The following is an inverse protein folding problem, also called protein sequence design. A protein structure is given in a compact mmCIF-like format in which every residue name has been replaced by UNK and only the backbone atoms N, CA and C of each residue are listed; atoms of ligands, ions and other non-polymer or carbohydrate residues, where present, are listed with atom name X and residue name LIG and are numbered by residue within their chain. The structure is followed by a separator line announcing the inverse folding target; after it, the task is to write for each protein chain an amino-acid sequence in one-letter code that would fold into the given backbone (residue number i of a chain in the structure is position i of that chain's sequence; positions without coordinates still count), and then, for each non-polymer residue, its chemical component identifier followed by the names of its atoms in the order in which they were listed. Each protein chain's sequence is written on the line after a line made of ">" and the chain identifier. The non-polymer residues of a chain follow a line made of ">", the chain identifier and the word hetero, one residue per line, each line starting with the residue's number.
data_IF_731652849629
#
_entry.id   IF_731652849629
#
_cell.length_a   1.000
_cell.length_b   1.000
_cell.length_c   1.000
_cell.angle_alpha   90.00
_cell.angle_beta   90.00
_cell.angle_gamma   90.00
#
_symmetry.space_group_name_H-M   'P 1'
#
loop_
_entity.id
_entity.type
_entity.pdbx_description
1 polymer ?
#
# COMPACT_ATOMS: atom_id res chain seq x y z
N UNK A 1 -23.89 21.50 16.59
CA UNK A 1 -24.62 22.37 16.01
C UNK A 1 -25.10 21.41 15.08
N UNK A 2 -26.80 21.37 14.64
CA UNK A 2 -27.47 20.69 14.22
C UNK A 2 -27.81 21.31 12.71
N UNK A 3 -27.66 20.71 11.58
CA UNK A 3 -28.07 21.44 10.33
C UNK A 3 -28.90 20.21 9.50
N UNK A 4 -30.37 20.58 9.23
CA UNK A 4 -31.33 19.64 8.36
C UNK A 4 -31.05 19.69 7.40
N UNK A 5 -31.44 18.59 6.89
CA UNK A 5 -31.23 17.60 5.21
C UNK A 5 -32.44 18.64 4.61
N UNK A 6 -32.33 18.76 2.94
CA UNK A 6 -33.36 19.08 2.81
C UNK A 6 -32.78 18.15 1.44
N UNK A 7 -34.27 17.89 1.20
CA UNK A 7 -35.09 17.14 0.21
C UNK A 7 -35.35 17.80 -1.12
N UNK A 8 -35.05 16.80 -2.51
CA UNK A 8 -35.81 17.41 -3.58
C UNK A 8 -34.45 16.70 -4.62
N UNK A 9 -34.84 16.00 -5.94
CA UNK A 9 -36.42 15.70 -6.50
C UNK A 9 -35.97 14.91 -7.56
N UNK A 10 -36.48 13.93 -8.22
CA UNK A 10 -36.19 13.23 -9.19
C UNK A 10 -36.39 14.19 -10.77
N UNK A 11 -35.14 13.82 -11.28
CA UNK A 11 -35.58 14.08 -13.14
C UNK A 11 -35.03 12.81 -14.27
N UNK A 12 -36.23 12.30 -14.53
CA UNK A 12 -35.94 11.10 -15.80
C UNK A 12 -35.88 12.24 -16.62
N UNK A 13 -35.01 11.26 -17.13
CA UNK A 13 -34.12 11.90 -18.66
C UNK A 13 -34.53 10.61 -19.39
N UNK A 14 -35.53 11.41 -20.67
CA UNK A 14 -35.88 10.37 -21.62
C UNK A 14 -34.44 10.16 -22.71
N UNK A 15 -34.32 9.17 -23.36
CA UNK A 15 -33.69 8.80 -24.42
C UNK A 15 -34.57 8.36 -25.71
N UNK A 16 -34.00 9.59 -26.59
CA UNK A 16 -34.45 9.68 -28.12
C UNK A 16 -33.80 8.58 -28.62
N UNK A 17 -34.81 7.98 -29.52
CA UNK A 17 -34.83 6.99 -30.49
C UNK A 17 -33.70 7.75 -31.98
N UNK A 18 -33.05 7.44 -32.22
CA UNK A 18 -32.67 8.03 -33.93
C UNK A 18 -32.85 7.11 -34.59
N UNK A 19 -33.40 6.60 -35.52
CA UNK A 19 -33.29 6.00 -36.57
C UNK A 19 -33.06 6.25 -37.83
N UNK A 20 -32.14 5.79 -38.48
CA UNK A 20 -31.16 6.27 -39.93
C UNK A 20 -31.86 4.84 -40.56
N UNK A 21 -32.43 5.21 -41.89
CA UNK A 21 -32.87 4.31 -43.05
C UNK A 21 -31.89 4.63 -44.25
N UNK A 22 -31.32 4.18 -44.34
CA UNK A 22 -29.99 3.88 -45.54
C UNK A 22 -30.13 2.48 -46.53
N UNK A 23 -30.12 2.80 -47.81
CA UNK A 23 -30.50 1.89 -48.69
C UNK A 23 -29.28 1.01 -49.00
N UNK A 24 -29.93 -0.21 -49.13
CA UNK A 24 -29.79 -1.74 -49.06
C UNK A 24 -28.70 -2.12 -50.36
N UNK A 25 -27.22 -1.72 -50.54
CA UNK A 25 -26.35 -2.20 -51.42
C UNK A 25 -25.88 -3.23 -51.43
N UNK A 26 -26.06 -4.24 -51.61
CA UNK A 26 -25.61 -5.25 -52.13
C UNK A 26 -24.37 -5.33 -52.37
N UNK A 27 -23.30 -5.02 -51.19
CA UNK A 27 -21.62 -5.94 -51.62
C UNK A 27 -21.16 -6.87 -51.46
N UNK A 28 -21.16 -7.55 -52.39
CA UNK A 28 -19.89 -9.22 -52.59
C UNK A 28 -18.87 -8.55 -51.75
N UNK A 29 -18.87 -9.76 -50.48
CA UNK A 29 -17.44 -9.32 -49.82
C UNK A 29 -16.51 -10.69 -50.26
N UNK A 30 -15.65 -10.81 -51.06
CA UNK A 30 -14.63 -11.13 -51.13
C UNK A 30 -14.08 -11.94 -50.20
N UNK A 31 -14.29 -13.30 -50.77
CA UNK A 31 -13.34 -14.17 -49.60
C UNK A 31 -11.82 -13.80 -49.27
N UNK A 32 -11.93 -13.21 -48.25
CA UNK A 32 -10.32 -13.09 -47.41
C UNK A 32 -10.19 -14.83 -47.32
N UNK A 33 -8.95 -14.91 -47.68
CA UNK A 33 -7.71 -15.75 -47.40
C UNK A 33 -7.18 -15.69 -46.25
N UNK A 34 -7.73 -16.68 -45.28
CA UNK A 34 -6.88 -16.72 -43.92
C UNK A 34 -5.75 -17.13 -43.90
N UNK A 35 -4.97 -15.94 -44.29
CA UNK A 35 -3.30 -16.52 -43.87
C UNK A 35 -3.32 -16.36 -42.22
N UNK A 36 -3.32 -17.15 -41.28
CA UNK A 36 -2.96 -17.72 -40.20
C UNK A 36 -1.39 -16.80 -39.76
N UNK A 37 -1.73 -15.89 -38.89
CA UNK A 37 -0.10 -15.54 -38.76
C UNK A 37 0.44 -16.71 -37.84
N UNK A 38 1.76 -16.67 -38.73
CA UNK A 38 3.03 -17.28 -37.83
C UNK A 38 2.91 -17.17 -36.47
N UNK A 39 2.72 -18.01 -35.65
CA UNK A 39 2.78 -17.70 -34.23
C UNK A 39 4.59 -17.14 -33.80
N UNK A 40 4.35 -16.06 -33.77
CA UNK A 40 5.77 -15.65 -33.07
C UNK A 40 5.94 -16.05 -31.85
N UNK A 41 7.38 -17.60 -31.76
CA UNK A 41 7.85 -17.86 -30.44
C UNK A 41 8.27 -16.60 -29.50
N UNK A 42 7.23 -16.49 -28.56
CA UNK A 42 7.41 -15.88 -27.43
C UNK A 42 8.51 -16.50 -26.71
N UNK A 43 9.14 -15.84 -25.90
CA UNK A 43 10.13 -16.87 -25.36
C UNK A 43 9.09 -17.57 -24.04
N UNK A 44 9.50 -18.92 -23.22
CA UNK A 44 8.79 -19.21 -22.62
C UNK A 44 8.69 -18.17 -21.06
N UNK A 45 7.94 -17.91 -20.65
CA UNK A 45 8.07 -17.09 -19.16
C UNK A 45 8.98 -17.58 -18.17
N UNK A 46 10.06 -16.55 -17.95
CA UNK A 46 11.28 -17.09 -16.92
C UNK A 46 10.23 -17.14 -15.61
N UNK A 47 10.59 -18.21 -15.24
CA UNK A 47 10.29 -19.02 -14.00
C UNK A 47 10.40 -18.36 -12.72
N UNK A 48 8.28 -17.18 -12.50
CA UNK A 48 8.68 -16.21 -11.58
C UNK A 48 9.55 -16.75 -10.32
N UNK A 49 10.33 -15.87 -9.46
CA UNK A 49 11.08 -16.91 -8.18
C UNK A 49 10.30 -17.19 -7.27
N UNK A 50 10.98 -18.07 -6.42
CA UNK A 50 10.12 -18.71 -5.02
C UNK A 50 9.88 -17.33 -4.21
N UNK A 51 8.75 -17.06 -3.87
CA UNK A 51 8.68 -16.00 -3.15
C UNK A 51 9.35 -15.66 -1.63
N UNK A 52 9.65 -16.99 -1.05
CA UNK A 52 10.75 -16.98 0.37
C UNK A 52 12.00 -17.10 0.04
N UNK A 53 12.56 -17.28 -1.27
CA UNK A 53 13.71 -17.16 -1.68
C UNK A 53 14.42 -15.44 -1.88
N UNK A 54 12.99 -14.65 -2.38
CA UNK A 54 13.48 -13.14 -1.98
C UNK A 54 13.27 -12.49 -1.30
N UNK A 55 12.62 -13.10 -0.26
CA UNK A 55 12.36 -12.29 1.27
C UNK A 55 13.68 -12.65 1.79
N UNK A 56 13.78 -13.95 2.33
CA UNK A 56 15.13 -14.37 2.70
C UNK A 56 16.34 -13.66 1.78
N UNK A 57 16.93 -13.37 0.60
CA UNK A 57 17.57 -12.31 0.31
C UNK A 57 17.50 -11.23 0.67
N UNK A 58 16.59 -10.41 0.70
CA UNK A 58 16.42 -9.27 1.20
C UNK A 58 17.00 -9.03 2.64
N UNK A 59 16.26 -9.83 3.94
CA UNK A 59 16.15 -9.87 5.20
C UNK A 59 18.10 -10.31 5.63
N UNK A 60 18.51 -11.26 4.44
CA UNK A 60 20.35 -11.36 4.59
C UNK A 60 20.90 -10.48 4.16
N UNK A 61 20.45 -9.64 3.23
CA UNK A 61 20.95 -7.95 2.93
C UNK A 61 21.17 -6.94 4.45
N UNK A 62 19.89 -6.96 5.00
CA UNK A 62 19.74 -6.42 5.71
C UNK A 62 20.46 -6.46 7.01
N UNK A 63 20.32 -7.67 6.94
CA UNK A 63 21.32 -8.31 8.15
C UNK A 63 23.04 -8.37 8.03
N UNK A 64 23.32 -8.12 7.53
CA UNK A 64 24.57 -7.96 7.07
C UNK A 64 25.31 -6.28 7.29
N UNK A 65 24.23 -5.71 7.30
CA UNK A 65 24.54 -4.36 7.60
C UNK A 65 24.74 -4.09 8.99
N UNK A 66 25.72 -3.04 9.41
CA UNK A 66 25.93 -2.58 10.79
C UNK A 66 24.79 -1.56 11.21
N UNK A 67 24.84 -0.15 10.35
CA UNK A 67 24.09 0.74 10.37
C UNK A 67 23.16 0.87 9.20
N UNK A 68 21.93 1.26 9.06
CA UNK A 68 21.33 1.52 7.88
C UNK A 68 19.70 2.26 8.48
N UNK A 69 19.00 2.79 7.72
CA UNK A 69 17.81 3.49 7.55
C UNK A 69 16.47 3.25 6.66
N UNK A 70 15.45 2.80 7.70
CA UNK A 70 14.31 2.48 6.73
C UNK A 70 13.16 3.59 6.96
N UNK A 71 12.73 4.21 5.54
CA UNK A 71 11.52 4.25 5.62
C UNK A 71 10.32 3.73 5.48
N UNK A 72 9.09 3.78 5.86
CA UNK A 72 8.64 3.18 5.66
C UNK A 72 6.90 4.17 5.56
N UNK A 73 6.31 3.82 4.18
CA UNK A 73 4.93 4.70 3.99
C UNK A 73 3.61 3.53 4.14
N UNK A 74 2.96 4.02 4.81
CA UNK A 74 1.65 2.99 5.02
C UNK A 74 0.77 3.33 5.20
N UNK A 75 -0.38 3.24 4.44
CA UNK A 75 -1.50 3.16 4.22
C UNK A 75 -2.56 1.94 4.58
N UNK A 76 -3.90 2.17 5.59
CA UNK A 76 -4.57 1.23 6.21
C UNK A 76 -5.95 1.34 6.03
N UNK A 77 -6.73 0.96 5.66
CA UNK A 77 -8.19 1.16 5.50
C UNK A 77 -8.67 0.30 5.98
N UNK A 78 -9.60 0.94 7.24
CA UNK A 78 -9.85 0.74 8.28
C UNK A 78 -11.94 0.84 8.13
N UNK A 79 -12.53 -0.55 8.21
CA UNK A 79 -13.88 -0.25 8.24
C UNK A 79 -14.68 -0.29 9.04
N UNK A 80 -15.54 0.57 9.72
CA UNK A 80 -15.79 1.18 10.96
C UNK A 80 -17.32 0.17 10.68
N UNK A 81 -17.95 -0.34 11.91
CA UNK A 81 -19.18 -1.14 12.26
C UNK A 81 -20.29 -0.23 11.26
N UNK A 82 -20.29 0.77 10.75
CA UNK A 82 -21.05 1.33 9.51
C UNK A 82 -20.79 1.29 8.51
N UNK A 83 -20.19 0.20 8.04
CA UNK A 83 -19.91 0.15 7.11
C UNK A 83 -19.07 1.47 6.05
N UNK A 84 -18.35 1.97 6.87
CA UNK A 84 -17.86 3.68 6.10
C UNK A 84 -16.10 2.72 6.42
N UNK A 85 -15.68 3.14 5.01
CA UNK A 85 -14.05 3.17 4.91
C UNK A 85 -13.47 4.66 5.39
N UNK A 86 -12.32 4.21 6.39
CA UNK A 86 -11.29 5.06 6.68
C UNK A 86 -9.88 4.69 6.32
N UNK A 87 -9.22 5.62 5.86
CA UNK A 87 -7.68 5.77 5.50
C UNK A 87 -7.09 6.33 6.57
N UNK A 88 -6.38 5.84 6.65
CA UNK A 88 -5.14 5.85 8.17
C UNK A 88 -3.68 5.58 7.50
N UNK A 89 -3.00 7.13 7.26
CA UNK A 89 -1.81 7.54 6.29
C UNK A 89 -0.89 6.88 7.78
N UNK A 90 0.51 6.62 7.74
CA UNK A 90 1.55 7.08 8.55
C UNK A 90 3.23 6.82 7.92
N UNK A 91 3.86 7.49 8.45
CA UNK A 91 5.32 7.47 8.02
C UNK A 91 6.31 7.24 8.98
N UNK A 92 7.14 6.36 9.02
CA UNK A 92 7.56 5.90 9.99
C UNK A 92 9.41 5.83 9.24
N UNK A 93 10.20 6.72 10.16
CA UNK A 93 11.76 6.71 9.63
C UNK A 93 12.46 5.77 11.23
N UNK A 94 13.25 5.00 10.22
CA UNK A 94 13.74 3.90 11.30
C UNK A 94 15.07 4.04 11.40
N UNK A 95 16.07 4.17 12.26
CA UNK A 95 17.38 4.60 11.98
C UNK A 95 17.91 2.85 13.20
N UNK A 96 19.07 2.52 12.52
CA UNK A 96 19.53 1.06 13.42
C UNK A 96 20.82 1.18 13.58
N UNK A 97 21.64 1.13 14.49
CA UNK A 97 22.96 0.79 14.82
C UNK A 97 23.31 -0.55 15.42
N UNK A 98 23.32 -1.71 14.93
CA UNK A 98 23.76 -2.84 15.28
C UNK A 98 24.79 -2.51 16.72
N UNK A 99 24.60 -3.66 17.81
CA UNK A 99 23.97 -4.07 17.99
C UNK A 99 23.01 -3.42 19.04
N UNK A 100 22.87 -2.73 19.57
CA UNK A 100 22.08 -2.04 20.48
C UNK A 100 21.05 -0.97 20.62
N UNK A 101 21.39 -0.34 19.34
CA UNK A 101 20.69 0.80 18.98
C UNK A 101 19.77 1.11 18.03
N UNK A 102 18.24 1.76 18.11
CA UNK A 102 17.30 1.50 17.42
C UNK A 102 16.71 3.07 17.80
N UNK A 103 16.16 4.16 16.98
CA UNK A 103 15.11 4.67 16.97
C UNK A 103 14.39 4.75 16.11
N UNK A 104 12.94 5.02 16.68
CA UNK A 104 11.92 4.74 15.38
C UNK A 104 10.89 6.62 15.56
N UNK A 105 10.91 7.24 14.32
CA UNK A 105 9.99 7.97 14.92
C UNK A 105 8.53 8.00 13.45
N UNK A 106 7.65 7.38 14.51
CA UNK A 106 6.32 7.67 13.97
C UNK A 106 5.42 9.20 13.42
N UNK A 107 5.03 8.84 12.50
CA UNK A 107 4.28 10.34 12.08
C UNK A 107 3.14 9.75 11.41
N UNK A 108 1.79 10.58 12.05
CA UNK A 108 0.35 10.08 11.57
C UNK A 108 -0.44 11.47 11.68
N UNK A 109 -1.69 11.68 11.52
CA UNK A 109 -2.64 12.39 12.35
C UNK A 109 -3.13 12.50 13.57
N UNK A 110 -2.39 11.63 14.51
CA UNK A 110 -2.80 11.73 16.00
C UNK A 110 -1.49 12.28 16.52
N UNK A 111 -0.75 13.02 15.98
CA UNK A 111 0.38 13.42 16.55
C UNK A 111 1.74 12.56 17.09
N UNK A 112 1.65 11.41 16.30
CA UNK A 112 2.86 10.45 16.20
C UNK A 112 3.63 10.47 17.61
N UNK A 113 4.67 9.31 17.49
CA UNK A 113 5.16 8.64 18.71
C UNK A 113 6.67 8.77 18.43
N UNK A 114 7.62 8.47 18.81
CA UNK A 114 8.96 7.85 19.30
C UNK A 114 9.52 6.95 19.87
N UNK A 115 10.04 6.12 19.46
CA UNK A 115 10.39 4.93 20.10
C UNK A 115 12.33 5.09 20.30
N UNK A 116 12.76 4.73 21.19
CA UNK A 116 14.29 4.76 21.84
C UNK A 116 14.71 3.27 22.20
N UNK A 117 15.89 2.52 21.25
CA UNK A 117 16.37 1.68 22.39
C UNK A 117 17.88 2.20 22.68
N UNK A 118 18.39 1.83 23.57
CA UNK A 118 20.27 2.26 23.92
C UNK A 118 20.61 0.96 24.55
N UNK A 119 20.23 -0.54 23.99
CA UNK A 119 20.58 -1.65 24.85
C UNK A 119 20.32 -2.62 25.82
N UNK A 120 19.05 -1.53 26.43
CA UNK A 120 19.15 -2.06 27.95
C UNK A 120 17.44 -1.61 28.12
N UNK A 121 17.19 -0.59 27.81
CA UNK A 121 15.50 -0.35 27.42
C UNK A 121 15.11 0.73 26.18
N UNK A 122 13.89 -0.58 26.05
CA UNK A 122 13.03 0.56 24.83
C UNK A 122 11.97 1.79 25.87
N UNK A 123 12.32 2.80 25.30
CA UNK A 123 11.39 3.95 25.73
C UNK A 123 10.35 4.95 24.60
N UNK A 124 9.40 4.83 24.80
CA UNK A 124 8.41 5.40 23.96
C UNK A 124 7.85 6.19 24.13
N UNK A 125 7.97 7.95 23.74
CA UNK A 125 7.74 9.34 24.06
C UNK A 125 6.35 9.71 23.02
N UNK A 126 5.27 9.64 23.82
CA UNK A 126 4.58 10.42 22.79
C UNK A 126 4.49 12.15 23.49
N UNK A 127 4.79 12.63 21.99
CA UNK A 127 5.16 14.46 22.51
C UNK A 127 3.53 14.83 22.95
N UNK A 128 2.26 15.00 22.47
CA UNK A 128 1.30 15.79 22.15
C UNK A 128 0.87 15.39 23.79
N UNK A 129 0.58 14.51 24.26
CA UNK A 129 0.48 14.56 25.98
C UNK A 129 1.61 14.93 26.67
N UNK A 130 2.94 14.96 25.88
CA UNK A 130 4.28 14.95 26.49
C UNK A 130 4.19 13.94 27.70
N UNK A 131 3.78 12.29 27.17
CA UNK A 131 4.34 11.07 28.21
C UNK A 131 5.12 10.39 27.47
N UNK A 132 5.98 9.79 28.38
CA UNK A 132 6.83 8.93 28.23
C UNK A 132 6.49 7.39 28.90
N UNK A 133 6.71 5.85 28.08
CA UNK A 133 6.93 5.01 29.11
C UNK A 133 7.96 4.11 28.39
N UNK A 134 8.52 3.19 29.61
CA UNK A 134 9.77 2.76 29.73
C UNK A 134 9.99 1.26 29.95
N UNK A 135 10.81 0.13 29.25
CA UNK A 135 10.64 -1.12 29.70
C UNK A 135 11.67 -1.80 29.44
N UNK A 136 12.45 -2.45 30.43
CA UNK A 136 13.69 -3.47 30.05
C UNK A 136 13.35 -4.22 28.67
N UNK A 137 14.70 -4.40 27.56
CA UNK A 137 15.05 -5.09 27.01
C UNK A 137 16.52 -5.88 27.09
N UNK A 138 16.21 -7.02 26.64
CA UNK A 138 17.42 -7.43 26.14
C UNK A 138 18.98 -6.54 25.68
N UNK A 139 20.23 -7.33 25.86
CA UNK A 139 21.07 -6.45 25.50
C UNK A 139 21.48 -6.21 23.66
N UNK A 140 20.91 -6.65 23.07
CA UNK A 140 20.84 -6.79 21.82
C UNK A 140 19.70 -6.81 20.64
N UNK A 141 19.52 -5.64 19.70
CA UNK A 141 18.46 -5.65 18.67
C UNK A 141 17.97 -7.50 18.38
N UNK A 142 18.82 -8.22 18.22
CA UNK A 142 18.94 -9.58 17.44
C UNK A 142 18.41 -10.22 18.90
N UNK A 143 18.17 -9.79 19.96
CA UNK A 143 17.95 -10.81 21.22
C UNK A 143 16.80 -10.31 21.74
N UNK A 144 15.86 -9.65 21.42
CA UNK A 144 15.00 -8.42 21.62
C UNK A 144 13.45 -9.04 21.37
#
# INVERSE_FOLDING_TARGET
>A
MKIPSLLSAMFFSTVALFGYAGPLAATEQPAASNAQPAAADSPAPATQPEPMAVLKQMATYLRSLERFKVRVEKTTELILPTDQRLHQDQTVEIAIQKPDRLRADFQNLSGGRQLFYDGKTFTLYTPEPNVYASATAAPTIDET
#
